data_IF_847170781008
#
_entry.id   IF_847170781008
#
_cell.length_a   1.000
_cell.length_b   1.000
_cell.length_c   1.000
_cell.angle_alpha   90.00
_cell.angle_beta   90.00
_cell.angle_gamma   90.00
#
_symmetry.space_group_name_H-M   'P 1'
#
loop_
_entity.id
_entity.type
_entity.pdbx_description
1 polymer ?
#
# COMPACT_ATOMS: atom_id res chain seq x y z
N UNK A 1 -8.21 53.69 -22.80
CA UNK A 1 -9.23 52.93 -23.84
C UNK A 1 -9.52 51.95 -23.03
N UNK A 2 -9.94 51.56 -22.25
CA UNK A 2 -10.80 50.96 -21.20
C UNK A 2 -11.93 50.75 -22.08
N UNK A 3 -12.39 49.44 -22.53
CA UNK A 3 -13.76 48.90 -23.45
C UNK A 3 -14.62 47.98 -21.82
N UNK A 4 -15.71 48.71 -21.90
CA UNK A 4 -16.89 48.28 -20.98
C UNK A 4 -17.09 46.92 -21.55
N UNK A 5 -17.89 46.07 -20.69
CA UNK A 5 -19.20 45.44 -21.17
C UNK A 5 -19.21 43.87 -21.68
N UNK A 6 -19.55 43.01 -20.61
CA UNK A 6 -20.81 42.56 -19.94
C UNK A 6 -21.05 41.72 -19.10
N UNK A 7 -21.93 42.26 -17.95
CA UNK A 7 -21.80 41.41 -16.71
C UNK A 7 -23.31 40.94 -16.59
N UNK A 8 -24.06 39.48 -17.31
CA UNK A 8 -24.86 39.04 -16.79
C UNK A 8 -25.32 39.30 -15.60
N UNK A 9 -26.94 40.15 -15.58
CA UNK A 9 -27.43 40.36 -14.23
C UNK A 9 -28.13 38.56 -14.00
N UNK A 10 -28.02 39.06 -13.03
CA UNK A 10 -28.76 37.71 -11.76
C UNK A 10 -29.77 38.20 -11.37
N UNK A 11 -30.68 37.28 -11.85
CA UNK A 11 -32.19 37.70 -11.39
C UNK A 11 -32.90 36.96 -10.08
N UNK A 12 -33.05 37.82 -9.38
CA UNK A 12 -33.46 37.62 -7.99
C UNK A 12 -34.57 36.72 -7.96
N UNK A 13 -34.59 35.12 -7.59
CA UNK A 13 -35.65 34.30 -7.05
C UNK A 13 -35.07 33.93 -5.60
N UNK A 14 -36.51 34.02 -5.18
CA UNK A 14 -36.68 33.80 -3.54
C UNK A 14 -35.96 32.75 -2.99
N UNK A 15 -36.24 32.30 -2.20
CA UNK A 15 -35.90 31.13 -1.10
C UNK A 15 -35.92 29.71 -1.56
N UNK A 16 -35.59 28.69 -2.14
CA UNK A 16 -35.74 27.36 -2.56
C UNK A 16 -34.99 27.10 -1.83
N UNK A 17 -36.58 26.84 -0.29
CA UNK A 17 -36.83 25.98 0.29
C UNK A 17 -36.05 24.36 -0.02
N UNK A 18 -34.56 23.96 0.17
CA UNK A 18 -33.94 22.94 0.36
C UNK A 18 -35.02 21.92 1.16
N UNK A 19 -35.67 21.15 0.88
CA UNK A 19 -36.32 20.16 2.22
C UNK A 19 -34.74 19.44 2.14
N UNK A 20 -34.47 19.17 4.09
CA UNK A 20 -33.31 18.40 3.69
C UNK A 20 -33.95 16.93 3.32
N UNK A 21 -33.60 15.86 3.05
CA UNK A 21 -33.45 14.25 3.31
C UNK A 21 -32.65 14.39 4.07
N UNK A 22 -32.78 14.82 4.89
CA UNK A 22 -31.43 14.07 6.26
C UNK A 22 -31.14 12.67 6.09
N UNK A 23 -30.21 12.34 5.61
CA UNK A 23 -29.78 11.12 5.73
C UNK A 23 -29.62 11.01 7.06
N UNK A 24 -30.44 10.02 8.22
CA UNK A 24 -30.37 9.38 8.98
C UNK A 24 -28.63 8.90 8.84
N UNK A 25 -27.51 9.81 10.02
CA UNK A 25 -26.32 9.09 10.33
C UNK A 25 -26.82 7.73 11.32
N UNK A 26 -27.06 6.53 10.83
CA UNK A 26 -27.22 5.35 11.38
C UNK A 26 -25.91 4.37 11.34
N UNK A 27 -25.67 4.61 12.48
CA UNK A 27 -24.04 3.98 12.90
C UNK A 27 -24.46 2.39 12.21
N UNK A 28 -25.72 1.94 11.98
CA UNK A 28 -25.35 0.85 11.27
C UNK A 28 -24.32 0.40 10.44
N UNK A 29 -23.69 0.77 9.53
CA UNK A 29 -22.70 0.67 8.94
C UNK A 29 -21.53 0.12 9.60
N UNK A 30 -21.22 0.67 10.45
CA UNK A 30 -20.25 0.22 11.16
C UNK A 30 -20.60 -1.58 12.01
N UNK A 31 -21.55 -1.59 12.13
CA UNK A 31 -21.67 -3.01 12.56
C UNK A 31 -21.60 -4.45 11.69
N UNK A 32 -20.84 -3.86 9.96
CA UNK A 32 -20.33 -4.81 9.40
C UNK A 32 -19.05 -6.42 10.05
N UNK A 33 -18.64 -5.43 11.30
CA UNK A 33 -17.47 -5.63 11.78
C UNK A 33 -16.98 -6.57 12.33
N UNK A 34 -18.06 -7.35 13.09
CA UNK A 34 -17.94 -8.32 14.32
C UNK A 34 -18.21 -9.39 14.14
N UNK A 35 -18.34 -10.22 13.43
CA UNK A 35 -18.92 -11.53 13.13
C UNK A 35 -17.70 -12.17 12.09
N UNK A 36 -17.02 -11.27 10.67
CA UNK A 36 -16.41 -11.81 10.11
C UNK A 36 -14.57 -11.33 10.40
N UNK A 37 -14.33 -10.55 11.36
CA UNK A 37 -13.17 -10.36 11.88
C UNK A 37 -13.17 -11.08 13.06
N UNK A 38 -13.97 -11.56 13.47
CA UNK A 38 -13.60 -12.87 15.01
C UNK A 38 -12.51 -14.22 14.76
N UNK A 39 -12.66 -14.53 12.98
CA UNK A 39 -12.03 -15.40 12.68
C UNK A 39 -10.34 -15.14 12.45
N UNK A 40 -9.68 -14.27 12.99
CA UNK A 40 -8.75 -13.51 12.06
C UNK A 40 -7.64 -13.41 13.22
N UNK A 41 -7.75 -13.71 14.41
CA UNK A 41 -6.53 -14.53 15.50
C UNK A 41 -5.76 -15.29 14.92
N UNK A 42 -5.23 -15.73 13.38
CA UNK A 42 -4.20 -16.84 13.62
C UNK A 42 -2.94 -16.52 13.95
N UNK A 43 -2.75 -17.26 15.62
CA UNK A 43 -1.59 -17.33 15.90
C UNK A 43 -0.71 -18.24 14.71
N UNK A 44 0.47 -18.30 14.59
CA UNK A 44 1.37 -19.46 13.78
C UNK A 44 1.28 -20.29 14.84
N UNK A 45 0.66 -21.57 14.52
CA UNK A 45 1.15 -22.85 15.20
C UNK A 45 1.24 -24.14 14.56
N UNK A 46 2.22 -23.92 14.59
CA UNK A 46 3.22 -25.35 14.29
C UNK A 46 3.23 -25.74 12.61
N UNK A 47 4.30 -25.66 12.12
CA UNK A 47 4.73 -26.26 11.40
C UNK A 47 6.28 -27.07 11.37
N UNK A 48 6.70 -27.87 11.40
CA UNK A 48 8.37 -28.55 11.60
C UNK A 48 9.01 -28.46 10.61
N UNK A 49 9.45 -27.66 10.08
CA UNK A 49 10.35 -27.16 8.98
C UNK A 49 11.15 -26.42 9.31
N UNK A 50 12.63 -26.92 9.77
CA UNK A 50 13.71 -25.99 9.68
C UNK A 50 14.05 -24.91 8.42
N UNK A 51 14.21 -23.76 8.52
CA UNK A 51 14.96 -22.78 9.17
C UNK A 51 14.22 -21.31 9.67
N UNK A 52 12.95 -21.36 10.26
CA UNK A 52 12.17 -19.94 10.77
C UNK A 52 12.57 -20.96 12.31
N UNK A 53 13.22 -21.73 12.77
CA UNK A 53 12.80 -22.83 14.24
C UNK A 53 13.10 -21.91 15.22
N UNK A 54 13.59 -20.15 15.57
CA UNK A 54 13.36 -19.70 16.24
C UNK A 54 12.74 -18.44 16.43
N UNK A 55 11.95 -18.13 15.46
CA UNK A 55 10.71 -17.08 15.27
C UNK A 55 9.69 -16.89 15.79
N UNK A 56 8.47 -18.45 15.66
CA UNK A 56 7.59 -18.68 15.63
C UNK A 56 6.61 -17.82 16.93
N UNK A 57 7.64 -17.71 17.85
CA UNK A 57 6.86 -16.75 19.33
C UNK A 57 6.63 -15.22 18.72
N UNK A 58 7.55 -14.51 18.05
CA UNK A 58 7.90 -13.72 17.55
C UNK A 58 7.72 -12.68 16.80
N UNK A 59 7.13 -12.99 15.70
CA UNK A 59 6.15 -12.91 14.45
C UNK A 59 4.97 -13.25 14.31
N UNK A 60 4.22 -11.65 14.32
CA UNK A 60 3.19 -11.71 14.51
C UNK A 60 2.49 -11.11 13.10
N UNK A 61 2.09 -12.46 12.02
CA UNK A 61 1.12 -11.53 10.71
C UNK A 61 -0.20 -11.19 11.19
N UNK A 62 -0.30 -10.10 11.05
CA UNK A 62 -1.74 -8.96 10.95
C UNK A 62 -1.98 -9.22 9.47
N UNK A 63 -2.91 -9.88 9.58
CA UNK A 63 -3.86 -9.85 8.34
C UNK A 63 -4.85 -8.86 8.04
N UNK A 64 -4.71 -7.23 8.17
CA UNK A 64 -5.45 -6.27 7.89
C UNK A 64 -6.12 -5.96 6.45
N UNK A 65 -7.48 -6.25 6.34
CA UNK A 65 -8.28 -5.71 5.17
C UNK A 65 -9.21 -4.98 5.17
N UNK A 66 -7.92 -3.73 4.86
CA UNK A 66 -8.93 -2.60 4.27
C UNK A 66 -9.42 -3.05 3.00
N UNK A 67 -10.57 -3.37 2.90
CA UNK A 67 -11.32 -3.42 1.09
C UNK A 67 -11.52 -2.58 0.78
N UNK A 68 -11.32 -2.21 -0.41
CA UNK A 68 -11.36 -0.79 -1.00
C UNK A 68 -12.81 -0.77 -0.97
N UNK A 69 -13.16 0.35 0.01
CA UNK A 69 -15.33 1.29 -0.28
C UNK A 69 -15.49 0.58 -1.75
N UNK A 70 -16.52 -0.10 -2.02
CA UNK A 70 -17.10 -0.58 -3.02
C UNK A 70 -17.98 0.89 -2.73
N UNK A 71 -17.87 1.76 -3.32
CA UNK A 71 -18.51 2.73 -4.12
C UNK A 71 -18.83 1.78 -5.40
N UNK A 72 -20.56 2.06 -5.42
CA UNK A 72 -20.97 1.25 -6.68
C UNK A 72 -20.68 2.79 -7.96
N UNK A 73 -19.62 2.26 -8.36
CA UNK A 73 -19.13 3.51 -9.50
C UNK A 73 -19.60 2.92 -11.15
N UNK A 74 -19.55 3.36 -12.33
CA UNK A 74 -19.62 3.28 -13.47
C UNK A 74 -18.11 3.19 -14.19
N UNK A 75 -17.80 2.10 -13.96
CA UNK A 75 -16.60 1.56 -14.55
C UNK A 75 -16.90 1.80 -16.23
N UNK A 76 -15.70 2.40 -16.66
CA UNK A 76 -15.24 2.62 -17.89
C UNK A 76 -14.41 1.90 -18.23
N UNK A 77 -14.42 0.59 -19.48
CA UNK A 77 -13.44 -0.30 -19.38
C UNK A 77 -12.11 0.92 -20.53
N UNK A 78 -11.43 0.27 -19.97
CA UNK A 78 -9.83 0.91 -20.66
C UNK A 78 -9.35 -0.38 -21.47
N UNK A 79 -8.91 -0.03 -22.82
CA UNK A 79 -8.20 -1.06 -23.63
C UNK A 79 -6.55 -0.71 -23.28
N UNK A 80 -6.00 -1.96 -22.66
CA UNK A 80 -4.29 -2.08 -21.89
C UNK A 80 -4.33 -1.95 -20.49
N UNK A 81 -4.04 -3.08 -20.00
CA UNK A 81 -3.79 -2.94 -18.61
C UNK A 81 -2.23 -2.56 -17.91
N UNK A 82 -1.34 -2.27 -18.60
CA UNK A 82 -0.11 -1.57 -18.63
C UNK A 82 -0.03 -0.33 -18.10
N UNK A 83 -1.05 0.82 -18.90
CA UNK A 83 -1.12 1.62 -18.81
C UNK A 83 -2.58 2.61 -18.09
N UNK A 84 -3.56 1.53 -17.35
CA UNK A 84 -5.12 2.02 -16.87
C UNK A 84 -4.54 2.19 -15.61
N UNK A 85 -3.46 2.26 -14.71
CA UNK A 85 -3.34 3.59 -13.67
C UNK A 85 -2.83 4.72 -13.52
N UNK A 86 -1.86 4.96 -14.67
CA UNK A 86 -1.56 6.25 -14.97
C UNK A 86 -2.04 7.01 -15.60
N UNK A 87 -2.97 5.97 -16.46
CA UNK A 87 -4.46 6.73 -17.40
C UNK A 87 -5.82 7.13 -15.79
N UNK A 88 -6.23 6.72 -15.14
CA UNK A 88 -7.12 6.91 -14.28
C UNK A 88 -6.39 7.80 -13.22
N UNK A 89 -5.66 8.20 -13.48
CA UNK A 89 -4.89 9.45 -12.42
C UNK A 89 -4.95 10.61 -13.02
N UNK A 90 -4.70 10.15 -14.44
CA UNK A 90 -4.74 11.32 -15.53
C UNK A 90 -6.16 11.89 -15.96
N UNK A 91 -7.02 10.92 -15.59
CA UNK A 91 -8.60 10.85 -16.10
C UNK A 91 -8.92 11.89 -14.78
N UNK A 92 -8.86 10.90 -13.63
CA UNK A 92 -9.37 12.40 -12.24
C UNK A 92 -8.48 13.51 -12.21
N UNK A 93 -7.51 14.18 -13.62
CA UNK A 93 -7.52 15.25 -13.28
C UNK A 93 -8.29 15.95 -14.73
N UNK A 94 -8.69 15.02 -15.50
CA UNK A 94 -9.97 15.08 -16.85
C UNK A 94 -11.31 15.43 -15.96
N UNK A 95 -11.95 15.10 -14.48
CA UNK A 95 -12.80 15.98 -13.92
C UNK A 95 -12.56 17.50 -13.56
N UNK A 96 -12.13 18.47 -13.81
CA UNK A 96 -11.78 19.05 -13.50
C UNK A 96 -13.23 20.16 -14.00
N UNK A 97 -13.92 19.86 -15.18
CA UNK A 97 -15.09 20.01 -15.44
C UNK A 97 -16.27 19.74 -14.60
N UNK A 98 -16.33 19.20 -13.57
CA UNK A 98 -17.68 19.01 -12.59
C UNK A 98 -16.67 18.72 -11.25
N UNK A 99 -16.14 19.70 -10.79
CA UNK A 99 -16.18 19.41 -8.88
C UNK A 99 -17.40 19.79 -8.28
N UNK A 100 -18.35 20.36 -8.66
CA UNK A 100 -19.57 20.60 -7.70
C UNK A 100 -20.54 19.13 -7.30
N UNK A 101 -20.16 18.36 -8.28
CA UNK A 101 -21.16 17.14 -7.80
C UNK A 101 -20.08 15.62 -7.90
N UNK A 102 -19.02 15.58 -8.28
CA UNK A 102 -18.15 14.61 -8.44
C UNK A 102 -16.67 15.14 -7.34
N UNK A 103 -16.66 13.96 -6.42
CA UNK A 103 -15.08 14.08 -5.79
C UNK A 103 -14.50 12.71 -6.39
N UNK A 104 -12.90 12.98 -6.64
CA UNK A 104 -12.06 12.47 -6.83
C UNK A 104 -11.44 11.78 -5.77
N UNK A 105 -11.71 10.22 -5.94
CA UNK A 105 -11.03 9.10 -4.48
C UNK A 105 -9.89 8.74 -4.77
N UNK A 106 -8.93 9.17 -4.46
CA UNK A 106 -7.26 8.62 -4.68
C UNK A 106 -7.28 7.11 -3.78
N UNK A 107 -6.68 6.44 -4.45
CA UNK A 107 -6.42 4.72 -3.35
C UNK A 107 -5.21 5.31 -2.97
N UNK A 108 -4.51 6.23 -2.46
CA UNK A 108 -3.35 6.35 -2.39
C UNK A 108 -2.65 7.22 -1.38
N UNK A 109 -1.60 7.25 -0.73
CA UNK A 109 -1.08 8.52 0.28
C UNK A 109 -0.67 9.66 -0.65
N UNK A 110 -0.64 9.61 -2.11
CA UNK A 110 0.53 10.80 -3.10
C UNK A 110 -1.06 11.42 -3.64
N UNK A 111 -0.36 12.64 -4.55
CA UNK A 111 -1.21 13.86 -4.92
C UNK A 111 -1.31 14.70 -4.22
N UNK A 112 -1.94 15.97 -4.47
CA UNK A 112 -1.42 17.21 -3.34
C UNK A 112 -2.47 17.25 -2.13
N UNK A 113 -1.53 18.24 -1.55
CA UNK A 113 -2.65 18.56 -0.30
C UNK A 113 -4.14 18.62 -0.16
N UNK A 114 -5.33 18.19 0.23
CA UNK A 114 -4.65 17.19 1.87
C UNK A 114 -5.19 15.38 1.01
N UNK A 115 -4.91 15.20 -0.14
CA UNK A 115 -5.23 13.58 -0.49
C UNK A 115 -4.34 12.55 0.43
N UNK A 116 -2.95 12.97 0.56
CA UNK A 116 -1.93 12.31 0.97
C UNK A 116 -2.09 11.97 2.85
N UNK A 117 -2.60 13.06 3.40
CA UNK A 117 -3.10 13.31 4.80
C UNK A 117 -4.42 12.79 4.95
N UNK A 118 -5.73 12.51 4.12
CA UNK A 118 -6.85 12.08 4.09
C UNK A 118 -6.30 10.51 4.24
N UNK A 119 -5.82 10.18 3.06
CA UNK A 119 -5.68 8.50 3.21
C UNK A 119 -5.08 8.28 4.04
N UNK A 120 -3.55 8.98 4.64
CA UNK A 120 -3.27 8.15 6.07
C UNK A 120 -3.63 8.00 6.76
N UNK A 121 -5.28 9.19 7.48
CA UNK A 121 -6.19 9.18 8.14
C UNK A 121 -7.06 7.82 8.51
N UNK A 122 -7.65 7.72 6.81
CA UNK A 122 -8.19 5.84 6.70
C UNK A 122 -7.73 5.10 7.37
N UNK A 123 -6.36 5.11 6.96
CA UNK A 123 -5.29 3.89 6.62
C UNK A 123 -4.75 3.68 8.19
N UNK A 124 -5.36 4.95 9.26
CA UNK A 124 -4.18 4.91 10.27
C UNK A 124 -4.96 3.73 11.38
N UNK A 125 -6.57 3.17 10.74
CA UNK A 125 -6.59 2.23 12.16
C UNK A 125 -5.77 0.70 12.14
N UNK A 126 -5.08 0.67 11.18
CA UNK A 126 -4.01 -0.27 10.94
C UNK A 126 -3.06 0.08 12.56
N UNK A 127 -2.30 0.87 12.39
CA UNK A 127 -1.47 1.40 13.57
C UNK A 127 -2.16 1.22 14.71
N UNK A 128 -3.55 1.69 14.67
CA UNK A 128 -4.11 1.41 16.51
C UNK A 128 -4.32 0.28 16.32
N UNK A 129 -4.80 -0.37 15.75
CA UNK A 129 -5.74 -2.01 16.26
C UNK A 129 -4.03 -2.72 16.69
N UNK A 130 -2.77 -2.73 15.87
CA UNK A 130 -1.78 -3.17 16.28
C UNK A 130 -1.37 -2.59 17.47
N UNK A 131 -1.10 -1.32 17.82
CA UNK A 131 -1.26 -0.82 18.93
C UNK A 131 -1.92 -1.57 20.25
N UNK A 132 -3.30 -2.11 20.09
CA UNK A 132 -4.00 -2.59 21.01
C UNK A 132 -3.49 -4.10 21.19
N UNK A 133 -3.61 -4.61 19.92
CA UNK A 133 -3.27 -5.90 19.54
C UNK A 133 -2.03 -6.24 20.61
N UNK A 134 -1.20 -5.70 20.09
CA UNK A 134 0.77 -5.64 21.15
C UNK A 134 0.80 -5.52 22.35
N UNK A 135 -0.36 -4.57 22.87
CA UNK A 135 -0.30 -4.58 24.31
C UNK A 135 -1.36 -5.36 24.90
N UNK A 136 -2.45 -6.16 23.97
CA UNK A 136 -2.83 -7.67 24.49
C UNK A 136 -2.44 -8.85 25.18
N UNK A 137 -1.14 -9.00 23.76
CA UNK A 137 -0.66 -10.26 23.31
C UNK A 137 0.69 -9.77 24.14
N UNK A 138 1.63 -8.77 24.10
CA UNK A 138 2.75 -8.73 24.63
C UNK A 138 3.05 -7.91 25.81
N UNK A 139 2.21 -7.34 26.17
CA UNK A 139 2.23 -6.17 27.45
C UNK A 139 2.60 -4.60 26.95
N UNK A 140 3.07 -4.47 25.75
CA UNK A 140 4.05 -3.48 25.38
C UNK A 140 3.79 -3.37 23.44
N UNK A 141 4.57 -2.25 23.09
CA UNK A 141 4.67 -2.23 21.79
C UNK A 141 5.63 -3.42 21.18
N UNK A 142 5.43 -3.02 20.03
CA UNK A 142 6.26 -4.09 19.01
C UNK A 142 7.78 -3.35 18.57
N UNK A 143 8.70 -4.23 18.67
CA UNK A 143 10.23 -3.87 18.59
C UNK A 143 10.30 -3.05 16.69
N UNK A 144 9.31 -3.89 15.94
CA UNK A 144 9.34 -3.69 14.35
C UNK A 144 8.51 -3.61 14.26
N UNK A 145 8.04 -3.10 12.49
CA UNK A 145 7.11 -2.81 12.22
C UNK A 145 7.47 -3.12 10.45
N UNK A 146 7.05 -3.91 9.75
CA UNK A 146 7.76 -4.39 8.41
C UNK A 146 6.10 -4.22 7.63
N UNK A 147 6.37 -3.05 6.33
CA UNK A 147 5.39 -2.98 5.42
C UNK A 147 6.04 -2.61 3.91
N UNK A 148 5.59 -3.36 2.77
CA UNK A 148 5.81 -3.63 1.33
C UNK A 148 5.13 -1.42 1.02
N UNK A 149 6.10 -1.28 0.50
CA UNK A 149 6.28 0.27 -0.04
C UNK A 149 5.96 0.11 -1.60
N UNK A 150 4.49 0.59 -2.25
CA UNK A 150 4.52 0.89 -3.57
C UNK A 150 4.53 2.69 -3.43
N UNK A 151 3.28 3.21 -3.23
CA UNK A 151 2.38 4.59 -3.03
C UNK A 151 3.10 4.81 -1.73
N UNK A 152 2.01 3.75 -0.90
CA UNK A 152 2.61 3.75 0.34
C UNK A 152 1.47 3.97 1.34
N UNK A 153 0.17 3.65 1.18
CA UNK A 153 -0.70 3.85 1.95
C UNK A 153 -0.63 2.96 2.85
N UNK A 154 -0.91 1.58 3.26
CA UNK A 154 -1.00 0.32 3.67
C UNK A 154 0.68 0.70 4.82
N UNK A 155 2.07 1.02 4.23
CA UNK A 155 3.19 1.06 5.10
C UNK A 155 2.46 2.40 6.19
N UNK A 156 1.98 3.86 5.50
CA UNK A 156 1.43 4.90 6.43
C UNK A 156 0.77 4.30 7.82
N UNK A 157 -0.66 3.47 6.99
CA UNK A 157 -1.50 3.41 7.83
C UNK A 157 -1.03 2.39 9.34
N UNK A 158 -0.01 1.77 8.91
CA UNK A 158 1.05 0.73 10.13
C UNK A 158 1.80 1.66 10.93
N UNK A 159 2.72 2.60 10.36
CA UNK A 159 3.58 3.49 10.65
C UNK A 159 3.01 4.27 11.52
N UNK A 160 2.03 5.42 10.76
CA UNK A 160 1.95 6.58 11.13
C UNK A 160 1.54 6.76 12.95
N UNK A 161 0.58 5.26 13.86
CA UNK A 161 0.45 5.39 15.25
C UNK A 161 1.62 5.34 15.97
N UNK A 162 2.89 5.01 15.46
CA UNK A 162 4.28 4.54 15.82
C UNK A 162 5.44 5.37 15.58
N UNK A 163 5.00 6.68 15.16
CA UNK A 163 6.40 7.56 14.35
C UNK A 163 6.65 8.27 15.71
N UNK A 164 6.16 8.81 16.67
CA UNK A 164 6.37 9.35 17.85
C UNK A 164 6.94 8.05 18.86
N UNK A 165 7.62 7.29 18.53
CA UNK A 165 7.68 5.83 19.90
C UNK A 165 9.18 5.36 18.40
N UNK A 166 10.01 6.23 19.41
CA UNK A 166 11.65 6.16 18.55
C UNK A 166 12.32 4.89 18.68
N UNK A 167 11.69 4.03 19.63
CA UNK A 167 12.59 2.89 19.81
C UNK A 167 11.78 1.56 18.98
N UNK A 168 10.96 2.00 18.33
CA UNK A 168 10.06 1.18 17.34
C UNK A 168 10.47 1.60 15.76
N UNK A 169 11.65 0.41 15.33
CA UNK A 169 11.98 0.61 14.45
C UNK A 169 10.70 0.43 13.12
N UNK A 170 10.61 1.50 11.99
CA UNK A 170 9.88 0.93 10.54
C UNK A 170 10.21 1.07 9.52
N UNK A 171 9.94 -0.22 9.04
CA UNK A 171 10.68 -0.85 7.74
C UNK A 171 10.06 -0.98 6.57
N UNK A 172 10.14 0.10 5.74
CA UNK A 172 9.71 0.00 4.53
C UNK A 172 10.19 -0.81 3.42
N UNK A 173 9.38 -2.38 2.45
CA UNK A 173 10.21 -2.90 1.29
C UNK A 173 9.44 -2.39 -0.44
N UNK A 174 10.65 -2.48 -0.36
CA UNK A 174 10.10 -1.54 -1.96
C UNK A 174 10.06 -2.90 -3.06
N UNK A 175 9.87 -2.88 -4.38
CA UNK A 175 10.26 -3.93 -5.38
C UNK A 175 11.07 -3.25 -6.09
N UNK A 176 12.46 -4.28 -6.35
CA UNK A 176 13.53 -4.61 -7.01
C UNK A 176 13.41 -4.99 -7.92
N UNK A 177 12.27 -5.50 -8.47
CA UNK A 177 11.97 -6.41 -9.88
C UNK A 177 12.62 -7.31 -10.22
N UNK A 178 13.67 -6.89 -11.21
CA UNK A 178 14.58 -7.90 -11.52
C UNK A 178 15.71 -7.67 -11.49
N UNK A 179 16.08 -6.87 -10.13
CA UNK A 179 17.04 -6.77 -9.63
C UNK A 179 17.42 -4.56 -9.52
N UNK A 180 18.29 -4.08 -9.26
CA UNK A 180 18.65 -2.51 -8.94
C UNK A 180 19.43 -2.03 -10.43
N UNK A 181 20.10 -3.28 -10.84
CA UNK A 181 20.86 -3.00 -11.72
C UNK A 181 20.06 -3.02 -13.00
N UNK A 182 19.10 -3.98 -13.05
CA UNK A 182 18.26 -4.08 -14.48
C UNK A 182 17.69 -2.73 -14.71
N UNK A 183 17.36 -1.61 -14.04
CA UNK A 183 16.68 -0.66 -14.40
C UNK A 183 15.29 -1.16 -14.49
N UNK A 184 14.78 -2.24 -14.64
CA UNK A 184 13.56 -2.44 -14.21
C UNK A 184 13.19 -3.00 -12.68
N UNK A 185 12.84 -2.06 -12.18
CA UNK A 185 12.63 -1.73 -10.63
C UNK A 185 11.37 -0.82 -10.38
N UNK A 186 10.71 -1.33 -8.96
CA UNK A 186 10.04 0.15 -8.52
C UNK A 186 10.31 0.19 -7.21
N UNK A 187 11.53 0.62 -7.12
CA UNK A 187 12.74 0.89 -6.09
C UNK A 187 12.59 2.10 -5.65
N UNK A 188 11.85 3.29 -5.26
CA UNK A 188 11.42 4.95 -5.70
C UNK A 188 12.35 5.32 -4.58
N UNK A 189 12.25 4.89 -3.18
CA UNK A 189 12.87 5.79 -2.25
C UNK A 189 14.61 5.44 -2.20
N UNK A 190 15.25 4.05 -2.48
CA UNK A 190 16.39 3.36 -3.02
C UNK A 190 17.02 4.02 -4.25
N UNK A 191 15.87 4.20 -5.37
CA UNK A 191 16.76 4.55 -6.73
C UNK A 191 16.49 5.88 -6.75
N UNK A 192 15.12 6.39 -6.83
CA UNK A 192 14.77 7.65 -7.19
C UNK A 192 15.21 8.85 -7.16
N UNK A 193 14.51 10.12 -7.28
CA UNK A 193 15.12 11.59 -7.16
C UNK A 193 13.65 12.55 -6.79
N UNK A 194 14.26 13.44 -6.22
CA UNK A 194 13.10 14.34 -5.77
C UNK A 194 12.58 15.10 -7.13
N UNK A 195 11.30 15.02 -7.41
CA UNK A 195 10.63 15.93 -8.21
C UNK A 195 9.61 16.31 -7.82
N UNK A 196 8.17 16.72 -8.52
CA UNK A 196 7.44 16.81 -8.96
C UNK A 196 6.52 16.06 -9.42
N UNK A 197 5.26 15.50 -8.99
CA UNK A 197 4.82 14.42 -9.53
C UNK A 197 3.17 14.48 -9.12
N UNK A 198 2.49 14.55 -9.88
CA UNK A 198 0.83 14.30 -9.81
C UNK A 198 0.88 15.59 -8.67
N UNK A 199 1.13 16.73 -8.32
CA UNK A 199 0.85 17.34 -7.66
C UNK A 199 1.64 17.45 -6.36
N UNK A 200 2.35 16.95 -5.99
CA UNK A 200 3.16 16.30 -4.79
C UNK A 200 4.69 16.40 -5.49
N UNK A 201 5.74 17.26 -4.14
CA UNK A 201 6.83 16.87 -4.57
C UNK A 201 7.30 15.76 -3.66
N UNK A 202 7.98 14.93 -3.98
CA UNK A 202 8.67 13.33 -3.30
C UNK A 202 9.55 13.29 -3.88
N UNK A 203 9.84 11.96 -3.93
CA UNK A 203 10.69 10.94 -4.46
C UNK A 203 9.93 10.18 -5.51
N UNK A 204 10.42 9.66 -7.09
CA UNK A 204 10.07 9.35 -7.90
C UNK A 204 11.28 8.61 -8.53
N UNK A 205 10.71 7.62 -9.43
CA UNK A 205 11.92 7.34 -10.54
C UNK A 205 11.80 7.84 -12.11
N UNK A 206 12.63 9.01 -11.93
CA UNK A 206 13.09 9.73 -13.42
C UNK A 206 14.80 9.57 -13.73
N UNK A 207 14.25 9.91 -15.36
CA UNK A 207 15.67 10.54 -15.66
C UNK A 207 16.20 11.96 -15.39
N UNK A 208 17.79 11.85 -15.81
CA UNK A 208 18.54 13.12 -16.08
C UNK A 208 17.98 14.23 -16.54
N UNK A 209 16.47 14.07 -17.68
CA UNK A 209 16.07 15.15 -17.72
C UNK A 209 14.55 15.40 -17.52
N UNK A 210 14.42 14.61 -16.69
CA UNK A 210 13.02 14.39 -16.07
C UNK A 210 11.71 13.84 -16.27
N UNK A 211 11.84 13.05 -17.60
CA UNK A 211 11.25 12.03 -17.97
C UNK A 211 10.97 10.75 -16.58
N UNK A 212 9.74 10.72 -16.65
CA UNK A 212 9.57 9.48 -15.89
C UNK A 212 9.75 8.24 -16.53
N UNK A 213 10.11 6.86 -15.35
CA UNK A 213 10.98 6.18 -15.59
C UNK A 213 10.08 5.11 -15.24
N UNK A 214 9.30 3.88 -16.94
CA UNK A 214 8.31 2.96 -15.87
C UNK A 214 8.77 1.86 -15.04
N UNK A 215 7.89 2.03 -13.94
CA UNK A 215 8.52 0.75 -12.80
C UNK A 215 8.13 -0.33 -13.53
N UNK A 216 8.76 -1.50 -12.45
CA UNK A 216 8.59 -2.46 -12.62
C UNK A 216 8.45 -3.53 -11.30
N UNK A 217 7.82 -4.42 -10.93
CA UNK A 217 7.24 -5.28 -10.18
C UNK A 217 6.62 -6.62 -10.30
N UNK A 218 6.59 -7.61 -10.07
CA UNK A 218 5.78 -8.96 -9.92
C UNK A 218 4.54 -8.62 -9.49
N UNK A 219 4.75 -7.88 -8.38
CA UNK A 219 3.86 -7.58 -7.36
C UNK A 219 2.99 -6.13 -7.98
N UNK A 220 2.10 -6.11 -8.68
CA UNK A 220 1.59 -5.13 -9.00
C UNK A 220 1.12 -3.50 -8.95
N UNK A 221 0.29 -4.21 -7.41
CA UNK A 221 0.65 -2.92 -6.25
C UNK A 221 1.75 -2.10 -6.28
N UNK A 222 2.52 -2.44 -6.25
CA UNK A 222 3.86 -1.62 -6.23
C UNK A 222 4.36 -0.77 -7.19
N UNK A 223 4.02 -1.35 -8.31
CA UNK A 223 4.51 -0.51 -9.49
C UNK A 223 3.36 0.89 -9.73
N UNK A 224 4.51 1.46 -9.27
CA UNK A 224 4.26 3.18 -9.23
C UNK A 224 4.83 3.98 -9.07
N UNK A 225 5.11 5.18 -9.35
CA UNK A 225 6.14 5.77 -10.20
C UNK A 225 6.61 7.22 -8.99
N UNK A 226 5.97 7.48 -8.24
CA UNK A 226 6.21 8.29 -6.93
C UNK A 226 5.82 7.72 -5.40
N UNK A 227 6.48 8.04 -4.51
CA UNK A 227 6.24 7.50 -3.15
C UNK A 227 5.25 8.66 -2.37
N UNK A 228 4.40 8.48 -1.42
CA UNK A 228 3.50 9.68 -0.61
C UNK A 228 4.61 10.67 0.09
N UNK A 229 4.50 11.59 0.24
CA UNK A 229 5.37 12.71 0.60
C UNK A 229 6.09 12.75 1.72
N UNK A 230 5.35 11.91 2.57
CA UNK A 230 5.23 11.63 4.44
C UNK A 230 6.40 10.38 4.78
N UNK A 231 5.93 9.64 3.60
CA UNK A 231 7.16 8.60 3.58
C UNK A 231 8.94 8.97 3.31
N UNK A 232 8.81 9.95 1.77
CA UNK A 232 10.18 10.47 1.69
C UNK A 232 10.65 11.25 2.95
N UNK A 233 9.57 11.80 3.85
CA UNK A 233 10.16 12.79 4.62
C UNK A 233 10.99 11.93 5.91
N UNK A 234 9.93 10.93 5.90
CA UNK A 234 10.53 9.47 7.22
C UNK A 234 11.60 9.02 6.26
N UNK A 235 12.08 9.16 5.24
CA UNK A 235 13.38 8.38 4.82
C UNK A 235 14.67 9.41 4.89
N UNK A 236 14.26 10.68 4.61
CA UNK A 236 15.18 11.64 4.80
C UNK A 236 15.20 12.28 6.79
N UNK A 237 14.59 12.01 6.82
CA UNK A 237 14.59 12.21 8.69
C UNK A 237 15.70 10.84 9.50
N UNK A 238 15.68 9.76 8.57
CA UNK A 238 16.12 8.72 9.08
C UNK A 238 14.95 7.77 10.19
N UNK A 239 13.92 8.57 10.27
CA UNK A 239 12.85 8.11 11.04
C UNK A 239 12.51 6.85 10.11
N UNK A 240 12.24 6.14 9.10
CA UNK A 240 12.01 5.23 8.76
C UNK A 240 13.17 4.84 7.74
N UNK A 241 13.36 3.35 7.90
CA UNK A 241 14.25 2.47 7.21
C UNK A 241 14.06 2.17 5.72
N UNK A 242 14.51 1.84 4.77
CA UNK A 242 13.64 1.37 3.44
C UNK A 242 14.93 0.21 2.55
N UNK A 243 14.09 -0.78 2.33
CA UNK A 243 15.14 -1.90 1.94
C UNK A 243 14.01 -2.51 0.67
N UNK A 244 15.23 -3.21 -0.03
CA UNK A 244 14.13 -3.69 -1.39
C UNK A 244 14.19 -5.22 -1.59
N UNK A 245 13.34 -5.76 -2.25
CA UNK A 245 12.90 -7.17 -2.35
C UNK A 245 12.78 -7.33 -4.00
N UNK A 246 13.55 -8.17 -5.08
CA UNK A 246 13.32 -8.76 -6.13
C UNK A 246 11.84 -9.44 -6.29
N UNK A 247 11.83 -9.65 -7.33
CA UNK A 247 10.11 -10.53 -8.08
C UNK A 247 10.42 -11.96 -7.00
N UNK A 248 11.74 -12.73 -7.41
CA UNK A 248 12.28 -13.59 -7.35
C UNK A 248 12.14 -14.30 -5.96
N UNK A 249 12.77 -12.99 -4.91
CA UNK A 249 12.31 -13.14 -3.37
C UNK A 249 10.96 -13.51 -2.94
N UNK A 250 10.22 -11.86 -3.54
CA UNK A 250 9.06 -12.46 -3.24
C UNK A 250 8.33 -13.72 -3.66
N UNK A 251 8.77 -14.14 -4.86
CA UNK A 251 7.84 -15.22 -5.01
C UNK A 251 8.35 -16.44 -3.95
N UNK A 252 8.83 -16.79 -3.67
CA UNK A 252 9.72 -17.34 -2.70
C UNK A 252 8.65 -17.47 -1.20
N UNK A 253 8.75 -16.50 -0.99
CA UNK A 253 8.34 -15.91 0.09
C UNK A 253 6.45 -16.18 0.28
N UNK A 254 6.56 -16.07 -1.05
CA UNK A 254 4.81 -16.33 -1.53
C UNK A 254 4.22 -17.82 -1.11
N UNK A 255 5.14 -18.64 -1.98
CA UNK A 255 4.97 -20.20 -1.13
C UNK A 255 5.75 -20.40 -0.13
N UNK A 256 6.29 -20.05 0.59
CA UNK A 256 7.06 -20.22 1.33
C UNK A 256 5.61 -20.17 2.51
N UNK A 257 4.90 -19.12 2.67
CA UNK A 257 3.95 -18.68 3.33
C UNK A 257 2.57 -19.54 3.05
N UNK A 258 2.28 -19.56 1.65
CA UNK A 258 1.49 -21.19 1.51
C UNK A 258 1.78 -22.02 1.81
N UNK A 259 2.70 -22.85 2.32
CA UNK A 259 3.20 -23.77 2.26
C UNK A 259 3.11 -23.88 3.69
N UNK A 260 3.77 -23.18 4.35
CA UNK A 260 3.90 -23.54 6.15
C UNK A 260 2.89 -23.07 6.80
N UNK A 261 2.02 -22.03 6.28
CA UNK A 261 1.07 -21.30 7.04
C UNK A 261 -0.84 -21.43 6.22
N UNK A 262 -0.88 -21.91 5.16
CA UNK A 262 -2.25 -21.88 4.35
C UNK A 262 -2.37 -20.99 4.30
N UNK A 263 -1.58 -19.57 4.52
CA UNK A 263 -2.39 -18.36 3.84
C UNK A 263 -1.67 -17.79 2.73
N UNK A 264 -2.57 -16.96 1.28
CA UNK A 264 -2.31 -17.23 0.01
C UNK A 264 -2.12 -15.73 0.15
N UNK A 265 -0.53 -15.17 0.37
CA UNK A 265 -0.77 -13.43 0.45
C UNK A 265 -0.60 -12.38 -0.90
N UNK A 266 -0.99 -11.32 -0.65
CA UNK A 266 -0.94 -10.89 -2.07
C UNK A 266 0.71 -10.79 -2.52
N UNK A 267 0.77 -10.59 -3.52
CA UNK A 267 2.24 -10.35 -4.05
C UNK A 267 3.38 -9.17 -3.40
N UNK A 268 1.99 -7.79 -3.44
CA UNK A 268 2.77 -6.73 -2.68
C UNK A 268 2.57 -7.21 -1.17
N UNK A 269 2.42 -8.12 -0.32
CA UNK A 269 2.36 -8.55 0.94
C UNK A 269 3.52 -9.65 1.34
N UNK A 270 4.17 -10.12 -0.09
CA UNK A 270 5.18 -11.02 -0.44
C UNK A 270 6.29 -10.48 -0.31
N UNK A 271 6.66 -9.14 -0.70
CA UNK A 271 7.67 -8.47 -0.29
C UNK A 271 8.38 -8.20 0.86
N UNK A 272 7.65 -7.71 1.78
CA UNK A 272 7.63 -7.07 3.05
C UNK A 272 8.44 -8.82 3.88
N UNK A 273 7.04 -9.80 3.68
CA UNK A 273 7.46 -11.50 3.78
C UNK A 273 8.83 -11.50 3.60
N UNK A 274 9.37 -11.23 2.51
CA UNK A 274 10.44 -12.21 1.86
C UNK A 274 11.84 -11.35 2.27
N UNK A 275 11.40 -9.90 2.87
CA UNK A 275 12.40 -9.48 3.71
C UNK A 275 13.13 -9.84 4.78
N UNK A 276 12.08 -10.79 5.52
CA UNK A 276 12.11 -11.34 6.74
C UNK A 276 13.50 -11.99 6.83
N UNK A 277 13.87 -12.86 5.76
CA UNK A 277 14.99 -13.57 5.52
C UNK A 277 16.11 -13.26 5.95
N UNK A 278 15.96 -11.81 5.61
CA UNK A 278 17.43 -11.24 5.61
C UNK A 278 17.08 -10.21 7.26
N UNK A 279 16.32 -9.76 7.14
CA UNK A 279 15.77 -9.57 8.64
C UNK A 279 16.46 -10.39 9.66
N UNK A 280 15.36 -11.40 10.28
CA UNK A 280 15.50 -11.75 11.02
C UNK A 280 16.42 -12.51 11.82
N UNK A 281 17.80 -12.96 10.78
CA UNK A 281 19.06 -13.51 11.22
C UNK A 281 20.20 -12.80 11.90
N UNK A 282 19.18 -11.10 11.76
CA UNK A 282 20.68 -10.09 12.37
C UNK A 282 19.72 -9.36 13.83
N UNK A 283 18.38 -10.47 14.36
CA UNK A 283 17.84 -9.57 15.09
C UNK A 283 17.98 -10.36 16.70
N UNK A 284 18.17 -9.78 17.89
CA UNK A 284 18.60 -10.86 19.02
C UNK A 284 17.21 -11.63 19.00
N UNK A 285 17.18 -12.61 20.15
CA UNK A 285 15.84 -13.34 20.12
C UNK A 285 14.96 -12.65 20.78
N UNK A 286 13.31 -13.18 20.74
CA UNK A 286 12.45 -12.48 21.56
C UNK A 286 12.39 -10.86 21.18
N UNK A 287 12.68 -10.83 19.97
CA UNK A 287 12.21 -9.46 19.01
C UNK A 287 10.91 -9.36 18.71
N UNK A 288 10.37 -8.71 19.32
CA UNK A 288 8.59 -8.24 18.38
C UNK A 288 8.29 -8.01 17.68
N UNK A 289 8.37 -8.70 16.20
CA UNK A 289 8.12 -7.89 14.97
C UNK A 289 6.58 -8.04 14.80
N UNK A 290 6.04 -7.12 13.84
CA UNK A 290 4.67 -7.28 12.92
C UNK A 290 4.71 -7.03 11.58
N UNK A 291 4.68 -7.78 10.85
CA UNK A 291 4.21 -7.55 9.57
C UNK A 291 3.11 -7.61 8.84
N UNK A 292 2.94 -5.99 8.27
CA UNK A 292 1.75 -5.68 7.21
C UNK A 292 1.48 -6.84 6.01
N UNK A 293 0.69 -7.96 6.67
CA UNK A 293 -0.08 -8.69 5.62
C UNK A 293 -1.29 -7.58 4.49
N UNK A 294 -0.37 -6.77 3.49
CA UNK A 294 -1.73 -5.92 2.97
C UNK A 294 -2.65 -5.88 2.06
N UNK A 295 -2.77 -7.69 1.90
CA UNK A 295 -3.62 -8.44 1.34
C UNK A 295 -3.66 -9.59 0.56
N UNK A 296 -4.92 -10.48 0.68
CA UNK A 296 -4.95 -11.75 0.10
C UNK A 296 -4.25 -11.92 -1.41
N UNK A 297 -4.22 -12.96 -2.22
CA UNK A 297 -3.46 -13.69 -3.15
C UNK A 297 -4.08 -13.64 -3.85
N UNK A 298 -5.86 -14.03 -3.87
CA UNK A 298 -6.83 -14.73 -4.80
C UNK A 298 -6.20 -13.82 -6.28
N UNK A 299 -5.56 -12.56 -6.40
CA UNK A 299 -5.58 -11.95 -7.13
C UNK A 299 -5.13 -11.94 -8.14
N UNK A 300 -3.60 -12.86 -7.74
CA UNK A 300 -2.29 -12.76 -7.80
C UNK A 300 -2.28 -14.87 -8.35
N UNK A 301 -2.94 -15.20 -8.08
CA UNK A 301 -3.00 -16.71 -8.35
C UNK A 301 -3.19 -16.96 -9.96
N UNK A 302 -3.66 -16.53 -10.68
CA UNK A 302 -2.95 -16.66 -12.20
C UNK A 302 -1.91 -15.93 -13.04
N UNK A 303 -1.21 -15.05 -12.35
CA UNK A 303 0.31 -14.54 -12.45
C UNK A 303 1.56 -15.50 -12.02
N UNK A 304 0.88 -15.98 -10.43
CA UNK A 304 1.99 -16.90 -10.30
C UNK A 304 1.33 -18.75 -10.95
N UNK A 305 0.13 -19.30 -11.19
CA UNK A 305 0.43 -20.32 -12.17
C UNK A 305 0.91 -19.99 -13.30
N UNK A 306 0.89 -19.28 -13.64
CA UNK A 306 1.45 -18.87 -15.54
C UNK A 306 3.12 -18.85 -15.92
N UNK A 307 3.48 -18.13 -14.24
CA UNK A 307 5.22 -18.38 -14.37
C UNK A 307 5.53 -19.79 -13.79
N UNK A 308 4.39 -20.56 -13.20
CA UNK A 308 4.93 -21.85 -12.69
C UNK A 308 4.94 -22.61 -13.87
N UNK A 309 3.93 -23.15 -15.04
CA UNK A 309 4.09 -23.58 -16.11
C UNK A 309 5.52 -23.28 -16.80
N UNK A 310 5.46 -21.68 -16.96
CA UNK A 310 6.44 -21.81 -17.92
C UNK A 310 8.16 -22.36 -17.29
N UNK A 311 8.56 -22.21 -16.15
CA UNK A 311 9.30 -22.91 -15.60
C UNK A 311 9.45 -24.37 -15.59
N UNK A 312 8.02 -24.91 -15.73
CA UNK A 312 8.01 -26.34 -16.09
C UNK A 312 8.41 -26.95 -17.55
N UNK A 313 7.64 -25.83 -18.50
CA UNK A 313 8.22 -26.67 -19.96
C UNK A 313 9.62 -25.93 -20.48
N UNK A 314 10.14 -24.85 -19.11
CA UNK A 314 11.66 -24.68 -19.48
C UNK A 314 12.39 -25.86 -19.21
N UNK A 315 12.07 -26.76 -17.63
CA UNK A 315 13.21 -27.54 -17.17
C UNK A 315 12.82 -28.84 -18.15
N UNK A 316 11.56 -29.25 -18.89
CA UNK A 316 11.16 -30.34 -19.96
C UNK A 316 11.57 -30.24 -21.08
N UNK A 317 11.92 -29.27 -21.91
CA UNK A 317 12.79 -29.26 -23.00
C UNK A 317 14.27 -28.62 -23.22
N UNK A 318 14.81 -28.45 -22.12
CA UNK A 318 16.15 -29.07 -21.80
C UNK A 318 17.03 -30.33 -21.44
#
# INVERSE_FOLDING_TARGET
MVNDAMVPEVSDKGPVTATGVGIPLDESWMDVSREELQGCNLSCRGANSKPLANIDECVDLTMNYCAPLVICTNIKEEDDGRGAREEALNLGSTRVGNLETSFYLTGTVVGPHPLPIMVREFQSVIGKEIRRQAMEKWGGKPDILVACVGSGSNAMGLFHEFIGDEEVRLIGVEAAGLGLDSGRHSAILARGEVGVYHGAMSYLLQDREGQIIGPHSIGVGLEYLGVGPELSFLKDTGRAEFYTVTDQEALDAYHRLCRLDGIVPALEASHALAFLEKLCPTLPNCTKLVVNCSGRGDKDLATVFKLKQGFDDEVTNS
#
